data_IF_282892900810
#
_entry.id   IF_282892900810
#
_cell.length_a   1.000
_cell.length_b   1.000
_cell.length_c   1.000
_cell.angle_alpha   90.00
_cell.angle_beta   90.00
_cell.angle_gamma   90.00
#
_symmetry.space_group_name_H-M   'P 1'
#
loop_
_entity.id
_entity.type
_entity.pdbx_description
1 polymer ?
#
# COMPACT_ATOMS: atom_id res chain seq x y z
N UNK A 1 12.68 -33.07 -19.82
CA UNK A 1 12.85 -31.05 -19.18
C UNK A 1 12.30 -30.73 -20.00
N UNK A 2 11.43 -29.92 -19.35
CA UNK A 2 10.29 -29.39 -19.38
C UNK A 2 10.51 -27.80 -20.17
N UNK A 3 10.12 -27.15 -20.87
CA UNK A 3 10.35 -25.58 -21.20
C UNK A 3 9.50 -24.80 -20.54
N UNK A 4 9.72 -23.55 -19.41
CA UNK A 4 9.33 -22.66 -18.66
C UNK A 4 9.67 -22.28 -17.92
N UNK A 5 10.62 -23.10 -16.78
CA UNK A 5 11.57 -22.08 -15.35
C UNK A 5 12.03 -21.18 -15.48
N UNK A 6 11.17 -20.13 -14.93
CA UNK A 6 11.61 -18.40 -14.61
C UNK A 6 12.74 -18.78 -13.81
N UNK A 7 13.88 -17.59 -14.41
CA UNK A 7 15.02 -17.31 -13.81
C UNK A 7 15.15 -17.06 -12.54
N UNK A 8 15.75 -17.99 -11.34
CA UNK A 8 15.71 -17.21 -10.08
C UNK A 8 16.64 -16.44 -9.60
N UNK A 9 16.64 -15.17 -9.93
CA UNK A 9 17.61 -14.36 -9.74
C UNK A 9 17.14 -13.19 -8.98
N UNK A 10 15.63 -13.37 -8.00
CA UNK A 10 15.87 -12.56 -6.87
C UNK A 10 15.90 -12.96 -5.33
N UNK A 11 17.28 -12.42 -5.13
CA UNK A 11 17.28 -12.40 -3.54
C UNK A 11 16.48 -11.88 -2.53
N UNK A 12 16.89 -12.15 -1.35
CA UNK A 12 16.06 -11.64 -0.27
C UNK A 12 15.55 -10.43 -0.04
N UNK A 13 16.81 -9.24 -0.45
CA UNK A 13 16.51 -8.03 -0.34
C UNK A 13 15.38 -7.34 -1.18
N UNK A 14 15.84 -8.28 -2.44
CA UNK A 14 15.14 -7.50 -3.80
C UNK A 14 13.33 -8.64 -3.57
N UNK A 15 13.11 -9.48 -3.05
CA UNK A 15 11.94 -10.13 -2.22
C UNK A 15 11.38 -9.20 -1.48
N UNK A 16 12.16 -8.79 -0.50
CA UNK A 16 11.24 -7.89 0.37
C UNK A 16 10.67 -6.63 -0.17
N UNK A 17 11.74 -6.05 -0.77
CA UNK A 17 11.12 -4.63 -1.88
C UNK A 17 10.12 -4.84 -2.49
N UNK A 18 9.82 -5.75 -2.98
CA UNK A 18 8.71 -6.09 -3.96
C UNK A 18 7.05 -6.32 -2.80
N UNK A 19 7.51 -7.06 -1.89
CA UNK A 19 6.67 -7.33 -0.61
C UNK A 19 6.27 -5.57 -0.07
N UNK A 20 7.11 -5.03 0.62
CA UNK A 20 7.27 -3.59 0.60
C UNK A 20 6.55 -2.43 0.03
N UNK A 21 6.61 -2.49 -1.36
CA UNK A 21 6.32 -2.16 -2.58
C UNK A 21 4.73 -1.78 -2.84
N UNK A 22 4.18 -3.71 -3.30
CA UNK A 22 3.29 -3.80 -3.38
C UNK A 22 2.45 -3.23 -2.01
N UNK A 23 2.95 -3.09 -0.39
CA UNK A 23 2.39 -2.59 0.60
C UNK A 23 2.04 -0.92 0.50
N UNK A 24 3.35 -0.48 0.19
CA UNK A 24 3.34 0.94 0.13
C UNK A 24 2.26 1.50 -1.56
N UNK A 25 1.07 2.57 -0.67
CA UNK A 25 0.67 3.19 -1.63
C UNK A 25 -0.01 3.82 -1.04
N UNK A 26 -1.50 3.98 -1.77
CA UNK A 26 -2.83 4.80 -0.69
C UNK A 26 -2.90 4.62 0.42
N UNK A 27 -2.34 2.62 0.89
CA UNK A 27 -2.47 2.34 2.01
C UNK A 27 -1.89 4.00 2.88
N UNK A 28 -0.76 4.03 3.00
CA UNK A 28 -0.10 5.48 3.77
C UNK A 28 0.09 6.86 3.22
N UNK A 29 -0.75 7.03 1.83
CA UNK A 29 -0.55 8.32 1.25
C UNK A 29 -2.03 8.53 1.47
N UNK A 30 -2.99 7.91 1.41
CA UNK A 30 -4.23 8.36 1.93
C UNK A 30 -5.42 8.09 2.64
N UNK A 31 -5.55 6.77 3.19
CA UNK A 31 -5.80 6.10 4.53
C UNK A 31 -5.66 6.89 5.73
N UNK A 32 -4.78 7.54 5.92
CA UNK A 32 -4.61 7.84 7.45
C UNK A 32 -5.63 8.96 7.84
N UNK A 33 -6.33 9.76 7.11
CA UNK A 33 -6.96 10.61 7.29
C UNK A 33 -8.66 9.92 7.43
N UNK A 34 -9.07 9.41 6.48
CA UNK A 34 -9.95 8.55 6.24
C UNK A 34 -9.90 7.34 7.68
N UNK A 35 -9.49 6.68 8.03
CA UNK A 35 -9.06 5.86 9.34
C UNK A 35 -8.96 6.85 10.32
N UNK A 36 -9.02 8.04 10.64
CA UNK A 36 -8.23 9.41 11.48
C UNK A 36 -10.00 9.84 11.80
N UNK A 37 -10.93 9.63 10.71
CA UNK A 37 -12.15 10.13 11.05
C UNK A 37 -12.83 9.24 11.07
N UNK A 38 -12.75 7.65 11.28
CA UNK A 38 -13.42 6.45 12.39
C UNK A 38 -12.82 6.28 13.45
N UNK A 39 -11.35 6.71 14.12
CA UNK A 39 -11.27 5.90 15.24
C UNK A 39 -10.50 7.32 16.18
N UNK A 40 -10.65 8.24 15.16
CA UNK A 40 -9.64 9.72 15.80
C UNK A 40 -8.03 9.23 15.92
N UNK A 41 -7.35 9.68 17.05
CA UNK A 41 -5.78 9.43 17.11
C UNK A 41 -5.62 7.68 17.59
N UNK A 42 -6.48 7.37 17.48
CA UNK A 42 -6.42 5.73 17.90
C UNK A 42 -6.59 4.97 16.59
N UNK A 43 -6.30 5.76 15.25
CA UNK A 43 -6.27 5.45 13.80
C UNK A 43 -4.66 4.76 14.14
N UNK A 44 -3.82 4.51 15.15
CA UNK A 44 -2.77 4.25 15.13
C UNK A 44 -2.54 2.62 15.58
N UNK A 45 -3.34 2.72 16.81
CA UNK A 45 -3.91 1.22 16.91
C UNK A 45 -4.43 0.40 15.95
N UNK A 46 -5.39 0.96 15.32
CA UNK A 46 -6.10 0.10 13.99
C UNK A 46 -5.00 -0.26 13.09
N UNK A 47 -3.85 0.56 13.20
CA UNK A 47 -2.63 0.09 12.10
C UNK A 47 -1.93 -0.85 12.56
N UNK A 48 -1.66 -0.74 13.70
CA UNK A 48 -1.56 -2.22 14.54
C UNK A 48 -2.31 -3.31 14.17
N UNK A 49 -3.38 -2.98 14.48
CA UNK A 49 -4.47 -4.44 14.65
C UNK A 49 -4.73 -4.95 13.35
N UNK A 50 -4.71 -4.00 12.05
CA UNK A 50 -4.68 -4.31 10.83
C UNK A 50 -3.47 -5.50 9.83
N UNK A 51 -2.47 -4.95 10.99
CA UNK A 51 -0.58 -5.67 10.46
C UNK A 51 -1.23 -7.00 11.42
N UNK A 52 -1.52 -7.50 12.66
CA UNK A 52 -1.85 -8.57 13.15
C UNK A 52 -2.61 -9.46 12.94
N UNK A 53 -3.68 -8.47 12.44
CA UNK A 53 -4.84 -9.44 11.79
C UNK A 53 -4.14 -10.24 10.29
N UNK A 54 -3.59 -9.54 9.54
CA UNK A 54 -3.27 -10.24 8.31
C UNK A 54 -1.91 -11.45 8.65
N UNK A 55 -1.38 -11.47 9.84
CA UNK A 55 -0.36 -12.18 10.18
C UNK A 55 -0.47 -13.69 10.12
N UNK A 56 -1.70 -14.35 10.63
CA UNK A 56 -1.92 -15.47 10.12
C UNK A 56 -2.11 -15.56 8.66
N UNK A 57 -2.69 -14.98 8.02
CA UNK A 57 -2.85 -15.54 6.51
C UNK A 57 -1.47 -15.19 5.88
N UNK A 58 -0.67 -14.19 6.00
CA UNK A 58 1.02 -14.27 5.77
C UNK A 58 1.59 -15.33 6.43
N UNK A 59 1.81 -15.84 7.35
CA UNK A 59 1.94 -17.76 7.43
C UNK A 59 1.75 -18.32 6.61
N UNK A 60 0.38 -18.86 6.54
CA UNK A 60 -0.11 -19.68 5.45
C UNK A 60 0.35 -19.58 4.27
N UNK A 61 0.12 -18.29 3.99
CA UNK A 61 0.70 -17.90 2.36
C UNK A 61 2.01 -18.44 2.71
N UNK A 62 3.24 -18.27 3.29
CA UNK A 62 4.65 -18.63 3.45
C UNK A 62 4.51 -19.63 3.53
N UNK A 63 4.25 -21.30 4.30
CA UNK A 63 3.89 -22.16 4.06
C UNK A 63 3.94 -22.51 2.87
N UNK A 64 2.70 -22.27 2.18
CA UNK A 64 2.39 -22.83 1.03
C UNK A 64 3.26 -22.38 -0.17
N UNK A 65 3.62 -21.43 0.37
CA UNK A 65 4.43 -20.46 -1.14
C UNK A 65 5.99 -21.29 -0.91
N UNK A 66 6.37 -22.14 0.05
CA UNK A 66 7.85 -22.72 0.35
C UNK A 66 7.27 -24.31 -0.03
N UNK A 67 5.95 -24.90 0.00
CA UNK A 67 5.95 -26.31 -0.28
C UNK A 67 5.44 -26.53 -1.77
N UNK A 68 5.19 -24.95 -2.64
CA UNK A 68 4.74 -24.94 -3.65
C UNK A 68 5.47 -23.53 -4.61
N UNK A 69 6.17 -23.98 -4.88
CA UNK A 69 7.72 -22.49 -4.88
C UNK A 69 7.27 -22.28 -6.57
N UNK A 70 5.92 -21.68 -7.34
CA UNK A 70 5.43 -22.38 -8.26
C UNK A 70 4.79 -20.41 -8.84
N UNK A 71 4.90 -20.12 -10.10
CA UNK A 71 4.08 -18.78 -9.92
C UNK A 71 2.53 -19.27 -10.52
N UNK A 72 1.74 -18.39 -9.61
CA UNK A 72 0.04 -18.58 -9.84
C UNK A 72 -0.60 -18.02 -8.43
N UNK A 73 0.42 -18.16 -7.23
CA UNK A 73 -0.19 -17.36 -5.74
C UNK A 73 -1.25 -17.67 -5.25
N UNK A 74 -2.68 -17.38 -5.20
CA UNK A 74 -3.23 -17.72 -4.34
C UNK A 74 -4.30 -18.84 -5.10
N UNK A 75 -4.89 -18.27 -6.37
CA UNK A 75 -5.01 -19.67 -7.58
C UNK A 75 -4.32 -20.72 -7.12
N UNK A 76 -3.43 -20.93 -7.48
CA UNK A 76 -2.73 -22.35 -7.35
C UNK A 76 -2.71 -23.12 -6.19
N UNK A 77 -2.66 -21.94 -5.22
CA UNK A 77 -2.62 -23.23 -3.93
C UNK A 77 -4.06 -23.82 -3.54
N UNK A 78 -5.20 -22.51 -4.30
CA UNK A 78 -6.38 -23.20 -3.76
C UNK A 78 -6.93 -24.38 -4.47
N UNK A 79 -6.81 -24.16 -6.01
CA UNK A 79 -6.66 -25.05 -6.89
C UNK A 79 -5.94 -26.71 -6.82
N UNK A 80 -4.76 -26.56 -6.14
CA UNK A 80 -4.16 -27.69 -5.84
C UNK A 80 -4.70 -28.79 -4.46
N UNK A 81 -5.39 -27.49 -3.54
CA UNK A 81 -5.79 -28.19 -2.48
C UNK A 81 -7.40 -28.40 -2.27
N UNK A 82 -8.08 -27.78 -3.38
CA UNK A 82 -9.47 -28.14 -3.41
C UNK A 82 -10.41 -27.93 -4.32
N UNK A 83 -9.50 -28.53 -5.59
CA UNK A 83 -9.43 -28.25 -7.10
C UNK A 83 -10.23 -26.59 -8.06
N UNK A 84 -10.82 -27.77 -9.12
CA UNK A 84 -11.00 -26.42 -9.78
C UNK A 84 -11.59 -25.39 -9.83
N UNK A 85 -12.90 -25.69 -9.36
CA UNK A 85 -13.96 -24.65 -8.92
C UNK A 85 -13.29 -23.68 -7.53
N UNK A 86 -12.81 -24.12 -6.78
CA UNK A 86 -12.63 -23.34 -5.63
C UNK A 86 -11.64 -22.52 -6.28
N UNK A 87 -10.34 -22.93 -6.55
CA UNK A 87 -9.48 -22.14 -7.27
C UNK A 87 -9.54 -21.00 -8.57
N UNK A 88 -10.55 -21.44 -9.35
CA UNK A 88 -11.25 -20.25 -9.79
C UNK A 88 -12.20 -19.07 -9.20
N UNK A 89 -12.95 -19.42 -8.10
CA UNK A 89 -13.36 -18.73 -7.23
C UNK A 89 -12.22 -17.93 -7.00
N UNK A 90 -11.45 -18.54 -6.15
CA UNK A 90 -10.14 -17.80 -5.63
C UNK A 90 -9.79 -16.91 -6.19
N UNK A 91 -9.28 -16.81 -7.38
CA UNK A 91 -8.57 -16.25 -8.72
C UNK A 91 -9.23 -15.27 -9.38
N UNK A 92 -10.56 -15.36 -9.71
CA UNK A 92 -11.60 -13.99 -9.45
C UNK A 92 -11.50 -13.50 -8.59
N UNK A 93 -11.49 -13.47 -6.93
CA UNK A 93 -11.17 -12.63 -6.08
C UNK A 93 -10.04 -12.13 -6.17
N UNK A 94 -9.10 -12.96 -6.41
CA UNK A 94 -7.79 -12.12 -6.22
C UNK A 94 -7.30 -11.37 -6.97
N UNK A 95 -8.40 -11.28 -8.61
CA UNK A 95 -8.39 -10.49 -9.85
C UNK A 95 -8.85 -8.97 -9.29
N UNK A 96 -10.22 -9.18 -8.59
CA UNK A 96 -11.41 -7.78 -8.03
C UNK A 96 -10.18 -7.42 -7.19
N UNK A 97 -9.50 -7.85 -6.23
CA UNK A 97 -8.73 -7.27 -5.12
C UNK A 97 -8.12 -6.32 -5.62
N UNK A 98 -6.98 -6.84 -6.85
CA UNK A 98 -6.14 -6.18 -7.48
C UNK A 98 -6.63 -5.11 -8.35
N UNK A 99 -7.61 -5.11 -8.81
CA UNK A 99 -8.39 -3.97 -9.95
C UNK A 99 -9.10 -2.82 -8.50
N UNK A 100 -9.42 -3.36 -7.73
CA UNK A 100 -10.23 -2.27 -6.71
C UNK A 100 -8.77 -1.79 -5.69
N UNK A 101 -7.62 -2.21 -5.55
CA UNK A 101 -6.45 -1.82 -5.41
C UNK A 101 -6.07 -1.02 -6.30
N UNK A 102 -5.86 -1.14 -7.58
CA UNK A 102 -5.20 -0.12 -8.22
C UNK A 102 -5.66 0.82 -8.72
N UNK A 103 -7.48 0.78 -8.72
CA UNK A 103 -8.15 1.75 -8.75
C UNK A 103 -7.79 2.87 -7.49
N UNK A 104 -7.91 2.32 -6.27
CA UNK A 104 -7.31 3.14 -5.54
C UNK A 104 -6.27 4.22 -5.12
N UNK A 105 -5.40 3.28 -5.86
CA UNK A 105 -4.13 4.09 -6.16
C UNK A 105 -4.13 5.18 -6.76
N UNK A 106 -4.80 4.98 -8.16
CA UNK A 106 -5.28 6.01 -8.62
C UNK A 106 -5.78 7.53 -8.60
N UNK A 107 -6.88 7.20 -7.58
CA UNK A 107 -7.44 8.23 -6.86
C UNK A 107 -6.33 8.43 -5.99
N UNK A 108 -5.98 7.76 -5.25
CA UNK A 108 -4.66 8.90 -4.54
C UNK A 108 -3.79 9.65 -5.55
N UNK A 109 -3.36 8.92 -6.59
CA UNK A 109 -1.89 9.78 -7.10
C UNK A 109 -2.74 10.76 -7.80
N UNK A 110 -4.43 11.48 -8.21
CA UNK A 110 -4.96 12.00 -8.73
C UNK A 110 -5.14 13.52 -7.54
N UNK A 111 -5.00 12.56 -6.29
CA UNK A 111 -5.25 14.03 -5.21
C UNK A 111 -3.87 14.27 -4.92
N UNK A 112 -2.86 13.66 -5.32
CA UNK A 112 -1.60 14.47 -5.14
C UNK A 112 -1.13 15.14 -6.20
N UNK A 113 -1.26 14.69 -7.19
CA UNK A 113 -1.33 15.68 -8.44
C UNK A 113 -2.15 16.84 -8.77
N UNK A 114 -3.10 16.93 -7.76
CA UNK A 114 -3.66 18.45 -7.84
C UNK A 114 -3.12 19.67 -7.25
N UNK A 115 -2.26 19.54 -6.31
CA UNK A 115 -1.48 19.65 -5.71
C UNK A 115 -0.13 20.49 -6.14
N UNK A 116 -0.13 20.03 -7.27
CA UNK A 116 1.05 20.45 -8.49
C UNK A 116 0.34 21.55 -9.73
N UNK A 117 -1.57 20.67 -10.40
CA UNK A 117 -2.36 21.63 -10.95
C UNK A 117 -3.26 21.97 -10.42
N UNK A 118 -3.13 22.97 -9.54
CA UNK A 118 -4.92 23.32 -9.32
C UNK A 118 -5.82 23.61 -10.46
N UNK A 119 -5.06 24.12 -11.75
CA UNK A 119 -6.32 24.38 -13.29
C UNK A 119 -6.96 22.85 -13.51
N UNK A 120 -6.45 22.15 -13.33
CA UNK A 120 -7.11 20.46 -13.35
C UNK A 120 -8.53 20.44 -12.98
N UNK A 121 -9.33 21.76 -13.80
CA UNK A 121 -10.28 21.54 -13.01
C UNK A 121 -11.43 20.55 -13.10
N UNK A 122 -12.24 19.99 -12.32
CA UNK A 122 -13.46 19.67 -12.07
C UNK A 122 -13.64 18.56 -11.73
N UNK A 123 -13.22 17.53 -11.67
CA UNK A 123 -13.40 16.19 -11.53
C UNK A 123 -12.13 15.04 -10.89
N UNK A 124 -11.84 15.29 -9.57
CA UNK A 124 -10.89 14.09 -8.82
C UNK A 124 -10.68 12.63 -9.73
N UNK A 125 -12.37 12.53 -10.33
CA UNK A 125 -12.56 11.01 -11.24
C UNK A 125 -12.15 11.14 -12.60
N UNK A 126 -12.09 12.29 -13.22
CA UNK A 126 -11.55 12.55 -14.27
C UNK A 126 -10.41 12.60 -14.24
N UNK A 127 -9.37 13.02 -13.67
CA UNK A 127 -7.98 13.00 -13.49
C UNK A 127 -7.68 11.03 -13.07
N UNK A 128 -7.53 10.96 -12.00
CA UNK A 128 -7.84 9.37 -12.17
C UNK A 128 -7.80 8.27 -13.64
N UNK A 129 -9.20 8.66 -13.63
CA UNK A 129 -9.21 7.48 -15.12
C UNK A 129 -8.56 8.41 -16.23
N UNK A 130 -8.10 9.97 -16.36
CA UNK A 130 -6.97 9.89 -17.35
C UNK A 130 -5.44 9.31 -17.02
N UNK A 131 -5.23 9.35 -15.88
CA UNK A 131 -4.08 8.37 -15.76
C UNK A 131 -3.88 7.31 -15.63
N UNK A 132 -5.56 6.60 -15.39
CA UNK A 132 -5.41 5.00 -15.57
C UNK A 132 -5.15 5.01 -17.06
N UNK A 133 -6.14 5.52 -18.30
CA UNK A 133 -5.36 5.50 -19.35
C UNK A 133 -4.02 5.93 -19.85
N UNK A 134 -3.31 6.54 -18.98
CA UNK A 134 -2.12 6.41 -19.62
C UNK A 134 -0.93 5.50 -19.04
N UNK A 135 -1.37 5.13 -17.70
CA UNK A 135 -0.78 3.40 -17.19
C UNK A 135 -1.42 2.71 -18.21
N UNK A 136 -2.66 2.28 -19.06
CA UNK A 136 -2.92 1.15 -19.91
C UNK A 136 -1.72 1.57 -21.18
N UNK A 137 -1.93 2.71 -21.70
CA UNK A 137 -0.81 2.58 -22.82
C UNK A 137 0.25 2.51 -22.77
N UNK A 138 1.04 3.12 -21.63
CA UNK A 138 2.21 2.54 -20.77
C UNK A 138 2.40 1.09 -20.91
N UNK A 139 1.36 0.26 -20.45
CA UNK A 139 1.77 -1.41 -20.28
C UNK A 139 1.80 -1.67 -21.28
N UNK A 140 0.67 -1.54 -22.66
CA UNK A 140 0.84 -1.95 -23.64
C UNK A 140 1.57 -1.49 -24.80
N UNK A 141 2.76 -0.74 -24.40
CA UNK A 141 3.87 -0.23 -25.12
C UNK A 141 4.88 -1.14 -24.32
N UNK A 142 4.50 -1.90 -23.80
CA UNK A 142 5.48 -2.65 -23.44
C UNK A 142 6.79 -2.21 -22.27
N UNK A 143 6.60 -1.05 -21.53
CA UNK A 143 7.81 -0.58 -20.43
C UNK A 143 7.23 -1.11 -19.49
N UNK A 144 8.00 -2.52 -19.28
CA UNK A 144 8.28 -2.93 -17.99
C UNK A 144 9.08 -2.46 -16.74
N UNK A 145 8.29 -1.73 -15.61
CA UNK A 145 9.28 -1.60 -14.48
C UNK A 145 10.12 -3.04 -14.41
N UNK A 146 11.31 -2.88 -14.85
CA UNK A 146 11.91 -4.24 -13.94
C UNK A 146 12.47 -3.79 -12.51
N UNK A 147 12.14 -4.96 -12.12
CA UNK A 147 12.38 -5.11 -10.26
C UNK A 147 13.39 -4.37 -9.51
N UNK A 148 14.81 -4.20 -9.90
CA UNK A 148 15.59 -3.63 -10.05
C UNK A 148 15.30 -2.28 -9.76
N UNK A 149 14.54 -1.43 -10.62
CA UNK A 149 13.81 -0.12 -10.69
C UNK A 149 12.68 0.10 -9.55
N UNK A 150 12.08 -0.88 -9.28
CA UNK A 150 11.15 -1.48 -8.23
C UNK A 150 11.61 -0.92 -6.65
N UNK A 151 13.01 -1.72 -6.95
CA UNK A 151 13.50 -2.21 -5.40
C UNK A 151 14.00 -0.02 -5.43
N UNK A 152 14.80 -0.21 -6.24
CA UNK A 152 15.23 2.01 -5.71
C UNK A 152 13.94 2.86 -5.42
N UNK A 153 13.03 2.50 -5.92
CA UNK A 153 11.89 3.38 -5.76
C UNK A 153 11.72 3.11 -4.09
N UNK A 154 11.25 2.06 -3.83
CA UNK A 154 10.79 1.36 -2.37
C UNK A 154 11.59 1.85 -1.62
N UNK A 155 13.00 1.76 -1.88
CA UNK A 155 13.82 2.17 -1.11
C UNK A 155 14.11 3.82 -0.88
N UNK A 156 13.87 4.57 -1.46
CA UNK A 156 13.92 5.99 -1.56
C UNK A 156 12.25 6.53 -1.28
N UNK A 157 11.35 5.82 -1.27
CA UNK A 157 10.00 6.20 -0.47
C UNK A 157 10.22 5.53 1.25
N UNK A 158 10.56 4.31 0.93
CA UNK A 158 11.30 4.09 2.72
C UNK A 158 11.92 5.09 3.19
N UNK A 159 12.76 5.49 2.80
CA UNK A 159 14.14 6.75 3.61
C UNK A 159 13.15 7.99 3.78
N UNK A 160 12.19 8.30 2.44
CA UNK A 160 11.54 9.55 2.56
C UNK A 160 10.83 9.32 4.02
N UNK A 161 9.90 8.31 3.94
CA UNK A 161 8.86 8.06 4.88
C UNK A 161 9.63 8.16 6.44
N UNK A 162 10.83 7.45 6.60
CA UNK A 162 11.73 7.33 7.70
C UNK A 162 12.07 8.25 8.23
N UNK A 163 12.59 9.75 7.37
CA UNK A 163 12.84 10.98 7.36
C UNK A 163 11.62 11.53 7.54
N UNK A 164 10.64 11.74 7.52
CA UNK A 164 9.22 12.34 7.68
C UNK A 164 8.76 12.13 9.26
N UNK A 165 8.79 10.87 9.26
CA UNK A 165 8.58 9.95 10.90
C UNK A 165 9.92 11.35 12.25
N UNK A 166 10.93 10.63 11.60
CA UNK A 166 11.64 11.13 12.50
C UNK A 166 12.13 12.75 12.63
N UNK A 167 11.65 13.76 12.05
CA UNK A 167 11.06 15.05 12.11
C UNK A 167 10.06 15.58 12.28
N UNK A 168 9.08 14.62 12.46
CA UNK A 168 7.66 14.55 13.23
C UNK A 168 7.92 15.02 14.29
N UNK A 169 9.04 13.43 14.64
CA UNK A 169 9.17 13.24 16.35
C UNK A 169 9.86 14.58 17.30
N UNK A 170 10.42 15.47 16.73
CA UNK A 170 10.57 16.94 17.25
C UNK A 170 9.91 18.04 17.23
N UNK A 171 8.95 18.03 15.77
CA UNK A 171 7.94 19.17 16.22
C UNK A 171 6.53 18.82 16.65
N UNK A 172 5.69 17.53 16.57
CA UNK A 172 4.44 17.24 16.93
C UNK A 172 4.29 17.91 18.16
N UNK A 173 2.97 18.02 18.24
CA UNK A 173 2.34 18.63 19.26
C UNK A 173 1.29 17.01 19.66
N UNK A 174 2.28 16.90 20.96
CA UNK A 174 1.39 15.78 21.68
C UNK A 174 0.31 15.85 22.08
N UNK A 175 -0.61 16.67 22.38
CA UNK A 175 -1.63 17.26 22.67
C UNK A 175 -2.93 16.75 21.51
N UNK A 176 -2.79 16.72 20.52
CA UNK A 176 -3.42 15.89 19.33
C UNK A 176 -3.34 14.36 19.64
N UNK A 177 -2.87 13.70 20.62
CA UNK A 177 -3.24 12.32 21.33
C UNK A 177 -4.18 12.12 22.06
N UNK A 178 -4.50 13.44 22.81
CA UNK A 178 -5.67 13.72 24.39
C UNK A 178 -6.38 14.77 23.55
N UNK A 179 -7.31 14.54 22.47
CA UNK A 179 -8.32 15.75 22.25
C UNK A 179 -9.37 15.95 23.30
N UNK A 180 -10.21 16.97 23.50
CA UNK A 180 -11.07 16.67 24.49
C UNK A 180 -12.24 15.11 24.49
N UNK A 181 -12.34 14.75 23.86
CA UNK A 181 -13.16 13.81 23.12
C UNK A 181 -12.80 12.34 23.68
N UNK A 182 -11.21 12.69 23.83
CA UNK A 182 -10.66 11.21 24.14
C UNK A 182 -9.17 10.51 22.81
N UNK A 183 -8.71 9.41 23.49
CA UNK A 183 -7.50 9.48 21.97
C UNK A 183 -8.56 7.87 20.98
N UNK A 184 -9.73 7.47 21.54
CA UNK A 184 -10.70 6.78 20.98
C UNK A 184 -11.92 7.50 20.41
N UNK A 185 -11.95 8.37 20.05
CA UNK A 185 -12.72 9.65 19.79
C UNK A 185 -14.53 8.77 19.80
N UNK A 186 -14.11 7.57 18.75
CA UNK A 186 -15.72 6.89 18.52
C UNK A 186 -15.42 5.19 19.28
N UNK A 187 -14.87 5.48 20.49
CA UNK A 187 -14.54 3.97 20.90
C UNK A 187 -13.81 3.02 20.21
N UNK A 188 -13.74 1.73 21.07
CA UNK A 188 -13.44 0.63 20.57
C UNK A 188 -13.77 -0.01 19.03
N UNK A 189 -15.26 0.31 18.97
CA UNK A 189 -15.59 0.06 17.67
C UNK A 189 -15.35 0.92 16.44
N UNK A 190 -14.61 2.39 16.51
CA UNK A 190 -14.39 2.93 15.61
C UNK A 190 -12.76 2.33 15.73
N UNK A 191 -12.35 1.86 16.51
CA UNK A 191 -10.58 1.00 15.97
C UNK A 191 -10.74 0.17 15.37
N UNK A 192 -12.08 -0.94 15.79
CA UNK A 192 -12.02 -1.71 14.77
C UNK A 192 -12.62 -1.51 13.39
N UNK A 193 -13.34 -0.78 13.21
CA UNK A 193 -14.14 -0.06 11.94
C UNK A 193 -12.54 0.11 11.18
N UNK A 194 -11.84 1.42 11.81
CA UNK A 194 -10.75 1.74 11.18
C UNK A 194 -9.51 0.50 10.70
N UNK A 195 -9.54 -0.19 11.61
CA UNK A 195 -8.80 -1.65 11.16
C UNK A 195 -9.33 -2.34 10.13
N UNK A 196 -10.17 -2.52 10.43
CA UNK A 196 -11.04 -3.12 8.62
C UNK A 196 -11.06 -2.70 7.45
N UNK A 197 -11.00 -1.21 7.83
CA UNK A 197 -10.83 -0.03 7.11
C UNK A 197 -9.27 -0.09 6.29
N UNK A 198 -8.42 0.12 6.66
CA UNK A 198 -6.94 0.08 6.75
C UNK A 198 -6.12 -1.35 6.24
N UNK A 199 -6.45 -2.11 6.59
CA UNK A 199 -6.26 -3.66 6.60
C UNK A 199 -5.78 -3.74 4.66
N UNK A 200 -6.47 -3.12 3.91
CA UNK A 200 -6.04 -3.03 2.60
C UNK A 200 -4.55 -2.42 2.43
N UNK A 201 -4.14 -1.48 3.13
CA UNK A 201 -2.30 -1.22 3.39
C UNK A 201 -1.31 -2.41 3.46
N UNK A 202 -2.28 -3.57 4.03
CA UNK A 202 -1.02 -4.61 4.39
C UNK A 202 -1.31 -5.71 3.70
N UNK A 203 -2.23 -5.94 2.61
CA UNK A 203 -3.11 -6.82 1.58
C UNK A 203 -2.06 -6.71 0.57
N UNK A 204 -0.74 -6.51 0.72
CA UNK A 204 0.16 -6.83 -0.44
C UNK A 204 1.71 -7.77 0.17
N UNK A 205 1.34 -8.20 1.29
CA UNK A 205 2.38 -8.81 1.54
C UNK A 205 2.90 -10.24 1.43
N UNK A 206 1.18 -10.75 0.69
CA UNK A 206 1.39 -11.97 0.49
C UNK A 206 1.42 -11.48 -1.35
N UNK A 207 1.89 -11.02 -1.82
CA UNK A 207 2.03 -10.61 -3.43
C UNK A 207 2.94 -11.26 -3.65
N UNK A 208 4.12 -11.27 -2.92
CA UNK A 208 4.95 -12.04 -3.07
C UNK A 208 5.19 -13.86 -3.08
N UNK A 209 4.42 -13.89 -3.42
CA UNK A 209 4.10 -15.81 -3.17
C UNK A 209 3.81 -15.82 -5.00
N UNK A 210 3.47 -14.29 -5.72
CA UNK A 210 3.22 -14.73 -7.39
C UNK A 210 4.51 -14.69 -8.07
N UNK A 211 5.54 -14.18 -7.18
CA UNK A 211 6.81 -14.60 -8.62
C UNK A 211 8.08 -15.80 -7.49
N UNK A 212 7.16 -16.66 -7.07
CA UNK A 212 8.00 -17.56 -6.27
C UNK A 212 9.61 -17.88 -7.21
N UNK A 213 8.99 -18.49 -8.55
CA UNK A 213 10.01 -18.97 -8.90
C UNK A 213 11.17 -17.98 -9.18
N UNK A 214 11.03 -16.96 -9.49
CA UNK A 214 12.16 -15.62 -9.79
C UNK A 214 12.57 -15.53 -8.25
N UNK A 215 12.67 -16.43 -6.97
CA UNK A 215 13.19 -16.21 -6.60
C UNK A 215 14.53 -17.45 -6.20
N UNK A 216 15.23 -16.67 -5.31
CA UNK A 216 16.56 -17.85 -5.22
C UNK A 216 16.25 -18.10 -3.67
N UNK A 217 16.35 -19.01 -3.66
CA UNK A 217 16.12 -20.33 -2.26
C UNK A 217 14.62 -20.01 -1.38
N UNK A 218 13.71 -20.69 -2.19
CA UNK A 218 12.31 -19.58 -1.66
C UNK A 218 12.09 -20.51 -0.40
N UNK A 219 12.47 -21.40 -0.20
CA UNK A 219 11.89 -22.50 1.34
C UNK A 219 12.32 -20.93 2.18
N UNK A 220 13.49 -19.94 2.30
CA UNK A 220 13.65 -19.55 3.39
C UNK A 220 13.70 -18.31 2.70
N UNK A 221 14.00 -17.21 1.58
CA UNK A 221 13.57 -16.30 0.82
C UNK A 221 12.28 -15.70 1.04
N UNK A 222 11.17 -16.64 0.89
CA UNK A 222 10.06 -15.91 1.07
C UNK A 222 9.07 -15.96 2.70
N UNK A 223 8.69 -16.82 2.90
CA UNK A 223 9.37 -16.42 4.53
C UNK A 223 9.58 -14.83 5.39
N UNK A 224 11.06 -14.98 4.93
CA UNK A 224 11.42 -13.90 5.63
C UNK A 224 11.29 -12.73 4.64
N UNK A 225 11.28 -12.61 3.36
CA UNK A 225 10.25 -11.28 3.14
C UNK A 225 9.10 -11.14 3.39
N UNK A 226 8.20 -12.04 3.66
CA UNK A 226 6.47 -11.57 3.93
C UNK A 226 6.93 -11.28 5.24
N UNK A 227 7.39 -11.81 5.86
CA UNK A 227 6.97 -11.34 7.50
C UNK A 227 8.10 -10.47 7.64
N UNK A 228 9.39 -10.45 7.69
CA UNK A 228 9.82 -9.06 7.41
C UNK A 228 9.87 -7.79 6.48
N UNK A 229 8.98 -7.85 5.55
CA UNK A 229 8.49 -6.89 5.22
C UNK A 229 7.22 -6.19 5.72
N UNK A 230 6.51 -7.66 6.47
CA UNK A 230 5.12 -7.21 7.43
C UNK A 230 5.73 -6.19 8.27
N UNK A 231 6.32 -6.96 9.40
CA UNK A 231 6.91 -6.17 11.02
C UNK A 231 7.56 -4.91 10.45
N UNK A 232 8.40 -4.60 9.27
CA UNK A 232 9.01 -3.62 8.82
C UNK A 232 7.48 -2.64 8.60
N UNK A 233 6.92 -2.78 7.67
CA UNK A 233 6.01 -1.89 7.33
C UNK A 233 4.87 -1.81 8.04
N UNK A 234 4.63 -2.70 9.48
CA UNK A 234 4.01 -2.05 10.66
C UNK A 234 4.51 -1.13 11.00
N UNK A 235 5.47 -1.36 11.64
CA UNK A 235 6.44 -0.14 12.17
C UNK A 235 6.76 1.32 11.41
N UNK A 236 6.67 1.36 10.07
CA UNK A 236 6.74 2.58 9.66
C UNK A 236 5.82 3.13 9.46
N UNK A 237 4.60 2.16 9.36
CA UNK A 237 2.94 3.18 9.19
C UNK A 237 2.67 3.27 10.59
N UNK A 238 3.12 2.70 11.24
CA UNK A 238 2.38 3.08 12.71
C UNK A 238 2.83 4.65 13.08
N UNK A 239 4.78 4.35 12.74
CA UNK A 239 5.27 5.61 12.76
C UNK A 239 4.21 6.77 12.12
N UNK A 240 4.33 6.63 10.75
CA UNK A 240 4.00 7.82 9.99
C UNK A 240 2.27 7.91 10.32
N UNK A 241 1.43 7.42 10.74
CA UNK A 241 0.19 7.84 11.16
C UNK A 241 0.47 8.46 12.24
N UNK A 242 1.09 7.96 13.27
CA UNK A 242 1.41 9.20 14.76
C UNK A 242 2.19 10.32 14.16
N UNK A 243 2.84 10.27 13.21
CA UNK A 243 3.34 11.93 12.75
C UNK A 243 2.61 12.47 12.49
N UNK A 244 1.50 12.03 11.16
CA UNK A 244 0.73 12.77 10.62
C UNK A 244 -0.44 13.08 11.88
N UNK A 245 -1.04 12.27 12.60
CA UNK A 245 -1.76 12.64 14.02
C UNK A 245 -1.39 13.92 14.52
N UNK A 246 0.17 14.01 15.01
CA UNK A 246 0.74 14.78 15.66
C UNK A 246 1.01 16.41 14.81
N UNK A 247 1.40 16.16 13.48
CA UNK A 247 1.82 17.48 12.87
C UNK A 247 0.40 18.28 12.21
N UNK A 248 -0.64 17.24 11.95
CA UNK A 248 -1.77 17.35 11.11
C UNK A 248 -2.90 17.97 11.87
N UNK A 249 -3.83 19.51 12.17
CA UNK A 249 -5.00 19.78 12.38
C UNK A 249 -6.16 18.83 12.41
N UNK A 250 -7.35 18.11 13.43
CA UNK A 250 -7.68 17.07 13.12
C UNK A 250 -9.26 17.68 12.37
N UNK A 251 -9.06 18.83 12.31
CA UNK A 251 -10.39 19.27 11.04
C UNK A 251 -10.27 19.53 9.81
N UNK A 252 -8.62 19.42 9.26
CA UNK A 252 -8.22 19.20 8.08
C UNK A 252 -7.92 17.61 7.75
N UNK A 253 -7.77 16.97 8.76
CA UNK A 253 -7.76 15.31 8.57
C UNK A 253 -9.35 14.98 8.42
N UNK A 254 -10.00 15.12 8.67
CA UNK A 254 -11.51 15.01 9.21
C UNK A 254 -12.23 15.82 7.65
N UNK A 255 -11.91 16.97 6.97
CA UNK A 255 -12.73 18.02 6.34
C UNK A 255 -12.12 18.60 5.17
N UNK A 256 -10.63 18.30 5.23
CA UNK A 256 -9.65 19.14 4.42
C UNK A 256 -9.73 18.22 2.81
N UNK A 257 -10.89 17.63 2.64
CA UNK A 257 -10.79 16.82 1.60
C UNK A 257 -12.10 17.41 0.44
N UNK A 258 -12.14 16.87 -0.43
CA UNK A 258 -13.17 17.19 -1.56
C UNK A 258 -14.56 16.68 -1.02
N UNK A 259 -15.60 17.96 -1.25
CA UNK A 259 -16.98 17.70 -0.78
C UNK A 259 -16.83 17.84 0.63
N UNK A 260 -15.86 18.32 1.72
CA UNK A 260 -15.78 18.39 3.16
C UNK A 260 -15.08 16.93 3.72
N UNK A 261 -15.20 16.20 3.26
CA UNK A 261 -14.42 15.18 2.84
C UNK A 261 -13.31 14.97 4.08
N UNK A 262 -13.19 13.86 4.79
CA UNK A 262 -11.17 13.96 4.91
C UNK A 262 -10.49 13.56 4.08
N UNK A 263 -9.73 14.61 4.73
CA UNK A 263 -7.97 15.00 3.45
C UNK A 263 -7.63 13.60 2.49
N UNK A 264 -7.51 13.62 1.33
CA UNK A 264 -6.82 12.79 0.82
C UNK A 264 -5.45 12.85 0.41
N UNK A 265 -4.83 14.02 0.92
CA UNK A 265 -3.41 14.17 1.05
C UNK A 265 -2.78 13.83 2.33
N UNK A 266 -3.57 13.22 3.65
CA UNK A 266 -3.00 13.34 4.76
C UNK A 266 -1.10 13.80 4.79
N UNK A 267 -0.49 13.18 4.36
CA UNK A 267 1.58 12.96 4.72
C UNK A 267 1.73 14.68 4.40
N UNK A 268 1.16 14.98 2.95
CA UNK A 268 1.44 16.24 2.63
C UNK A 268 1.14 17.38 3.12
N UNK A 269 -0.15 17.52 4.22
CA UNK A 269 -0.54 18.24 5.16
C UNK A 269 0.37 18.39 6.43
N UNK A 270 0.59 17.29 6.90
CA UNK A 270 1.73 16.82 8.04
C UNK A 270 2.71 17.47 7.65
N UNK A 271 3.35 17.33 6.16
CA UNK A 271 5.01 17.95 6.10
C UNK A 271 4.80 19.56 5.58
N UNK A 272 3.80 20.06 5.52
CA UNK A 272 3.44 21.62 5.78
C UNK A 272 4.12 21.97 6.65
N UNK A 273 3.45 21.56 7.94
CA UNK A 273 3.90 21.90 9.23
C UNK A 273 5.70 21.39 9.72
N UNK A 274 6.25 20.64 9.03
CA UNK A 274 7.69 20.40 9.24
C UNK A 274 8.30 21.76 8.36
N UNK A 275 8.19 21.69 6.71
CA UNK A 275 9.12 22.09 6.38
C UNK A 275 7.99 23.53 5.07
N UNK A 276 7.04 23.49 5.19
CA UNK A 276 5.93 24.68 4.87
C UNK A 276 5.92 23.56 3.26
N UNK A 277 5.49 24.79 2.76
CA UNK A 277 5.45 24.47 1.20
C UNK A 277 6.33 23.14 0.03
N UNK A 278 7.09 23.21 0.85
CA UNK A 278 8.50 22.46 -0.02
C UNK A 278 8.50 21.21 0.68
N UNK A 279 8.08 20.73 1.74
CA UNK A 279 7.73 19.61 2.57
C UNK A 279 6.56 19.10 2.16
N UNK A 280 5.37 19.69 1.71
CA UNK A 280 4.47 19.14 1.20
C UNK A 280 4.61 18.92 -0.46
N UNK A 281 5.50 19.91 -1.06
CA UNK A 281 5.93 19.65 -2.30
C UNK A 281 6.59 18.04 -3.08
N UNK A 282 7.66 18.08 -1.75
CA UNK A 282 8.28 16.95 -1.63
C UNK A 282 8.13 15.88 -1.38
N UNK A 283 6.75 15.42 -0.43
CA UNK A 283 5.67 14.30 0.28
C UNK A 283 4.58 13.69 -1.07
N UNK A 284 4.67 14.99 -1.75
CA UNK A 284 3.23 14.67 -3.08
C UNK A 284 4.65 14.10 -4.47
N UNK A 285 5.92 14.72 -4.12
CA UNK A 285 6.52 13.89 -5.58
C UNK A 285 7.04 12.60 -5.06
N UNK A 286 6.67 12.63 -3.76
CA UNK A 286 7.57 10.62 -3.67
C UNK A 286 6.21 9.98 -3.71
N UNK A 287 4.87 10.79 -3.19
CA UNK A 287 3.56 9.99 -3.19
C UNK A 287 3.38 9.43 -4.82
N UNK A 288 3.66 10.52 -5.25
CA UNK A 288 3.26 10.56 -7.03
C UNK A 288 3.72 9.34 -7.08
N UNK A 289 5.42 9.29 -7.30
CA UNK A 289 6.04 8.00 -7.94
C UNK A 289 5.58 6.84 -6.90
N UNK A 290 5.05 6.84 -5.67
CA UNK A 290 5.01 5.33 -5.19
C UNK A 290 3.54 5.06 -5.86
N UNK A 291 2.36 5.28 -6.04
CA UNK A 291 1.49 5.40 -6.38
C UNK A 291 1.30 5.09 -7.51
N UNK A 292 2.09 5.75 -8.47
CA UNK A 292 2.36 5.67 -9.83
C UNK A 292 3.10 3.77 -10.19
N UNK A 293 3.97 3.82 -9.36
CA UNK A 293 4.52 2.44 -9.37
C UNK A 293 3.33 1.19 -8.45
N UNK A 294 2.23 1.50 -8.01
CA UNK A 294 1.45 0.87 -7.34
C UNK A 294 0.80 0.50 -8.16
N UNK A 295 0.46 1.44 -8.98
CA UNK A 295 -1.24 1.38 -10.07
C UNK A 295 -0.38 0.54 -11.38
N UNK A 296 0.70 0.67 -11.81
CA UNK A 296 1.27 0.03 -12.56
C UNK A 296 1.58 -1.07 -12.48
N UNK A 297 2.06 -1.59 -11.36
CA UNK A 297 2.23 -3.46 -10.90
C UNK A 297 1.25 -4.14 -11.17
N UNK A 298 -0.09 -2.87 -10.68
CA UNK A 298 -1.66 -3.64 -9.84
C UNK A 298 -2.12 -4.06 -11.56
N UNK A 299 -1.74 -3.31 -12.73
CA UNK A 299 -2.50 -3.05 -14.09
C UNK A 299 -1.75 -4.89 -14.14
N UNK A 300 -0.61 -4.29 -14.78
CA UNK A 300 0.05 -5.46 -14.71
C UNK A 300 -0.06 -6.96 -14.62
N UNK A 301 -0.12 -6.95 -12.77
CA UNK A 301 0.00 -8.58 -12.40
C UNK A 301 -1.78 -8.59 -12.62
N UNK A 302 -2.82 -7.73 -12.92
CA UNK A 302 -4.03 -8.02 -12.86
C UNK A 302 -4.55 -8.53 -14.21
N UNK A 303 -3.25 -8.05 -15.40
CA UNK A 303 -3.61 -8.75 -16.78
C UNK A 303 -3.15 -10.26 -16.80
N UNK A 304 -2.42 -10.27 -15.59
CA UNK A 304 -1.92 -12.39 -15.84
C UNK A 304 -2.57 -13.10 -15.34
N UNK A 305 -3.81 -12.95 -14.17
CA UNK A 305 -4.32 -13.49 -13.30
C UNK A 305 -5.59 -14.39 -14.53
N UNK A 306 -6.61 -13.68 -15.33
CA UNK A 306 -7.02 -13.78 -16.59
C UNK A 306 -6.86 -14.79 -17.43
N UNK A 307 -5.46 -15.03 -17.64
CA UNK A 307 -4.59 -15.97 -18.74
C UNK A 307 -4.19 -17.24 -17.91
N UNK A 308 -3.93 -17.08 -16.78
CA UNK A 308 -3.89 -18.28 -16.52
C UNK A 308 -4.87 -19.27 -16.10
N UNK A 309 -6.07 -18.29 -15.75
CA UNK A 309 -7.17 -19.45 -14.94
C UNK A 309 -7.79 -20.16 -16.49
#
# INVERSE_FOLDING_TARGET
MGSGDLERSLGLFGTMMISMGAMIGSGIFVLPALGYKKAGPAVIVAYVLAGLVVLPAALSKAEMSTAMPESGGTYLYIDRAMGPLFGTIAGIGAWFSLVFKSSFALVGLGAYLVIFAEPLGGSLTLVALGLGAAVVVLNISGTELCGKVQAVIVSLVVVGLAAYTVNAGFVADFGRFAPADGFATHGTGGVVTAAAFVFVSYAGVTKVASIAEEVENPGRNLPLAMLGSLAIMTLIYVAVVAAVVGLSDAEVLKHGGPNGGASLTPMADGAAALFGGFGEVLIAVVAVVALTSMANAGILSSSRFPLAM
#
